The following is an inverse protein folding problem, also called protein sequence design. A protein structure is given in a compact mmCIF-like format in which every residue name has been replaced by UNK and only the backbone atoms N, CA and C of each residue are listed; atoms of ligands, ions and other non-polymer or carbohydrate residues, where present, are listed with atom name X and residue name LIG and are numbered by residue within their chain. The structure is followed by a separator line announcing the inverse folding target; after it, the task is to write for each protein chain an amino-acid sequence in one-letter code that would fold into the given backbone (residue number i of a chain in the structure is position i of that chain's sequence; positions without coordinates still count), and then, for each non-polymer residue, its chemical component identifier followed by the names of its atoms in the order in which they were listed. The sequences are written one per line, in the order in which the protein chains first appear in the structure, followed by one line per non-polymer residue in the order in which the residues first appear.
data_IF_771452804830
#
_entry.id   IF_771452804830
#
_cell.length_a   1.000
_cell.length_b   1.000
_cell.length_c   1.000
_cell.angle_alpha   90.00
_cell.angle_beta   90.00
_cell.angle_gamma   90.00
#
_symmetry.space_group_name_H-M   'P 1'
#
loop_
_entity.id
_entity.type
_entity.pdbx_description
1 polymer ?
#
# COMPACT_ATOMS: atom_id res chain seq x y z
N UNK A 1 32.47 8.13 -41.08
CA UNK A 1 31.32 9.14 -41.60
C UNK A 1 31.68 9.13 -43.36
N UNK A 2 30.60 9.46 -44.05
CA UNK A 2 30.36 9.87 -45.67
C UNK A 2 30.96 11.10 -45.77
N UNK A 3 31.83 11.66 -46.64
CA UNK A 3 32.58 12.84 -46.54
C UNK A 3 31.50 13.69 -47.53
N UNK A 4 30.39 13.32 -48.30
CA UNK A 4 30.13 14.06 -49.12
C UNK A 4 28.27 14.36 -48.80
N UNK A 5 27.85 13.96 -47.80
CA UNK A 5 26.92 14.13 -47.37
C UNK A 5 26.10 14.71 -45.73
N UNK A 6 27.67 14.08 -45.25
CA UNK A 6 28.14 13.88 -43.58
C UNK A 6 27.44 13.21 -42.94
N UNK A 7 27.09 12.01 -43.22
CA UNK A 7 25.71 11.15 -42.53
C UNK A 7 27.45 10.13 -41.98
N UNK A 8 27.05 9.69 -40.44
CA UNK A 8 27.69 8.79 -39.89
C UNK A 8 27.28 7.36 -39.80
N UNK A 9 27.33 6.55 -39.47
CA UNK A 9 26.99 5.36 -39.00
C UNK A 9 27.93 5.25 -37.65
N UNK A 10 27.11 5.50 -36.44
CA UNK A 10 28.16 5.47 -35.10
C UNK A 10 28.01 3.81 -34.97
N UNK A 11 28.82 3.50 -34.26
CA UNK A 11 29.16 2.31 -33.41
C UNK A 11 27.76 2.11 -32.64
N UNK A 12 27.55 0.96 -32.00
CA UNK A 12 27.14 1.05 -30.70
C UNK A 12 27.35 1.49 -29.33
N UNK A 13 25.89 2.29 -28.95
CA UNK A 13 26.33 3.12 -27.85
C UNK A 13 26.97 4.39 -28.31
N UNK A 14 26.67 4.97 -29.13
CA UNK A 14 27.36 5.93 -30.03
C UNK A 14 26.56 7.07 -30.30
N UNK A 15 25.81 8.38 -29.64
CA UNK A 15 24.61 9.02 -30.68
C UNK A 15 25.32 10.54 -31.32
N UNK A 16 24.24 10.80 -31.68
CA UNK A 16 24.20 12.24 -31.92
C UNK A 16 25.21 12.30 -33.72
N UNK A 17 24.56 13.30 -34.56
CA UNK A 17 25.24 13.12 -36.27
C UNK A 17 27.14 13.11 -36.38
N UNK A 18 27.70 13.50 -35.39
CA UNK A 18 29.11 12.83 -35.77
C UNK A 18 29.62 11.93 -34.94
N UNK A 19 28.34 10.82 -34.12
CA UNK A 19 28.78 9.90 -33.11
C UNK A 19 29.36 10.27 -32.15
N UNK A 20 30.14 11.25 -32.27
CA UNK A 20 31.32 11.72 -30.65
C UNK A 20 30.91 11.71 -28.95
N UNK A 21 29.67 11.00 -29.13
CA UNK A 21 29.06 11.26 -28.13
C UNK A 21 28.79 9.82 -27.40
N UNK A 22 29.24 9.48 -26.08
CA UNK A 22 28.63 7.76 -25.70
C UNK A 22 27.33 7.89 -24.59
N UNK A 23 26.34 7.27 -25.05
CA UNK A 23 25.50 6.62 -23.74
C UNK A 23 25.86 6.61 -22.73
N UNK A 24 25.29 7.06 -21.54
CA UNK A 24 24.98 7.01 -20.00
C UNK A 24 25.32 5.52 -19.95
N UNK A 25 26.18 5.09 -19.05
CA UNK A 25 26.80 3.64 -17.96
C UNK A 25 28.04 3.39 -19.67
N UNK A 26 28.00 3.93 -20.50
CA UNK A 26 28.97 3.33 -21.60
C UNK A 26 28.62 3.37 -22.59
N UNK A 27 29.48 2.64 -23.69
CA UNK A 27 29.46 1.72 -25.29
C UNK A 27 28.73 0.24 -25.16
N UNK A 28 28.17 -0.23 -26.24
CA UNK A 28 27.99 -1.27 -26.40
C UNK A 28 27.02 -1.68 -25.99
N UNK A 29 27.35 -3.12 -25.01
CA UNK A 29 26.83 -3.91 -23.96
C UNK A 29 26.73 -2.81 -22.51
N UNK A 30 28.24 -1.96 -21.82
CA UNK A 30 27.90 -1.16 -21.15
C UNK A 30 26.78 -0.06 -21.39
N UNK A 31 26.19 0.39 -22.30
CA UNK A 31 25.06 1.47 -22.55
C UNK A 31 23.77 1.06 -21.85
N UNK A 32 23.89 2.15 -21.18
CA UNK A 32 22.46 2.48 -19.80
C UNK A 32 23.18 1.73 -18.58
N UNK A 33 24.43 1.41 -18.51
CA UNK A 33 24.90 0.44 -17.29
C UNK A 33 24.48 -1.28 -17.73
N UNK A 34 23.78 -1.43 -19.14
CA UNK A 34 23.36 -2.99 -19.30
C UNK A 34 22.09 -3.13 -18.68
N UNK A 35 21.68 -2.18 -18.12
CA UNK A 35 20.33 -2.46 -17.63
C UNK A 35 19.45 -1.51 -18.54
N UNK A 36 19.41 -1.53 -20.01
CA UNK A 36 18.06 -0.47 -20.62
C UNK A 36 18.69 -0.19 -22.17
N UNK A 37 18.01 0.33 -23.16
CA UNK A 37 18.05 0.54 -24.26
C UNK A 37 19.06 2.04 -24.83
N UNK A 38 19.63 2.38 -25.14
CA UNK A 38 19.95 4.00 -25.51
C UNK A 38 19.72 3.96 -26.82
N UNK A 39 18.80 5.07 -27.18
CA UNK A 39 18.92 6.07 -28.23
C UNK A 39 19.80 6.37 -28.82
N UNK A 40 20.74 5.16 -29.45
CA UNK A 40 21.91 5.58 -30.19
C UNK A 40 21.71 5.99 -31.55
N UNK A 41 23.43 5.85 -32.57
CA UNK A 41 23.02 6.47 -33.67
C UNK A 41 22.80 7.98 -34.17
N UNK A 42 23.13 8.12 -35.47
CA UNK A 42 23.44 9.75 -35.96
C UNK A 42 22.26 10.53 -35.21
N UNK A 43 21.16 9.92 -35.32
CA UNK A 43 19.85 10.52 -34.75
C UNK A 43 19.61 10.49 -33.67
N UNK A 44 20.15 9.47 -32.68
CA UNK A 44 19.76 9.31 -31.28
C UNK A 44 20.17 10.53 -30.17
N UNK A 45 18.81 10.33 -29.05
CA UNK A 45 19.21 11.13 -28.53
C UNK A 45 20.36 11.26 -27.04
N UNK A 46 20.65 9.75 -27.06
CA UNK A 46 21.50 9.05 -25.71
C UNK A 46 20.89 8.84 -24.89
N UNK A 47 19.35 8.97 -24.95
CA UNK A 47 18.48 8.63 -23.95
C UNK A 47 18.45 7.37 -23.68
N UNK A 48 18.62 6.65 -22.23
CA UNK A 48 18.02 5.70 -21.68
C UNK A 48 16.77 5.12 -21.74
N UNK A 49 16.26 3.97 -21.97
CA UNK A 49 15.35 3.67 -21.52
C UNK A 49 15.07 2.27 -20.52
N UNK A 50 15.30 2.12 -19.26
CA UNK A 50 15.31 1.27 -18.79
C UNK A 50 14.75 0.05 -18.29
N UNK A 51 15.31 -1.29 -18.51
CA UNK A 51 14.73 -2.13 -17.83
C UNK A 51 13.93 -2.46 -16.64
N UNK A 52 12.83 -3.30 -16.60
CA UNK A 52 12.16 -2.70 -15.64
C UNK A 52 13.02 -3.46 -14.10
N UNK A 53 12.63 -2.55 -12.88
CA UNK A 53 13.12 -2.44 -12.23
C UNK A 53 14.43 -1.70 -12.14
N UNK A 54 14.86 -0.80 -12.99
CA UNK A 54 16.24 -0.07 -13.06
C UNK A 54 15.67 1.67 -12.88
N UNK A 55 16.69 2.55 -12.69
CA UNK A 55 16.04 3.98 -13.46
C UNK A 55 17.27 4.98 -12.66
N UNK A 56 16.64 6.06 -13.32
CA UNK A 56 17.95 7.36 -13.29
C UNK A 56 18.00 7.03 -14.93
N UNK A 57 18.50 8.18 -15.51
CA UNK A 57 19.05 8.78 -16.38
C UNK A 57 20.32 7.61 -17.03
N UNK A 58 20.78 6.81 -16.76
CA UNK A 58 21.53 5.79 -16.73
C UNK A 58 21.65 3.82 -16.80
N UNK A 59 20.26 4.60 -15.99
CA UNK A 59 19.57 2.91 -15.12
C UNK A 59 20.58 2.33 -14.59
N UNK A 60 21.47 2.87 -14.05
CA UNK A 60 22.50 2.63 -12.80
C UNK A 60 21.64 1.67 -11.81
N UNK A 61 20.79 2.44 -11.10
CA UNK A 61 20.08 2.60 -9.76
C UNK A 61 18.86 1.32 -9.90
N UNK A 62 18.93 0.61 -8.85
CA UNK A 62 18.06 -0.66 -9.13
C UNK A 62 16.76 -0.23 -7.71
N UNK A 63 15.94 -0.25 -8.29
CA UNK A 63 14.34 -0.06 -7.52
C UNK A 63 14.63 -0.82 -6.43
N UNK A 64 13.98 -0.08 -5.38
CA UNK A 64 13.71 -1.19 -4.01
C UNK A 64 12.89 -2.30 -3.92
N UNK A 65 13.34 -3.35 -3.85
CA UNK A 65 12.53 -4.79 -3.86
C UNK A 65 13.67 -5.67 -4.51
N UNK A 66 14.34 -4.68 -5.31
CA UNK A 66 15.38 -5.38 -6.65
C UNK A 66 14.79 -5.30 -7.54
N UNK A 67 15.42 -5.95 -9.06
CA UNK A 67 14.77 -5.95 -10.71
C UNK A 67 14.09 -7.11 -10.92
N UNK A 68 14.57 -8.16 -10.05
CA UNK A 68 13.85 -9.39 -10.07
C UNK A 68 12.01 -9.38 -9.85
N UNK A 69 11.97 -8.91 -8.55
CA UNK A 69 10.78 -8.54 -7.90
C UNK A 69 9.83 -7.01 -7.59
N UNK A 70 10.26 -6.19 -8.30
CA UNK A 70 10.20 -4.16 -8.41
C UNK A 70 8.74 -4.53 -7.37
N UNK A 71 9.25 -3.57 -6.17
CA UNK A 71 8.29 -3.27 -5.07
C UNK A 71 7.44 -4.62 -4.72
N UNK A 72 7.72 -6.09 -4.60
CA UNK A 72 6.98 -7.15 -4.57
C UNK A 72 5.82 -7.41 -5.50
N UNK A 73 5.60 -6.67 -7.03
CA UNK A 73 4.84 -7.22 -8.21
C UNK A 73 3.68 -6.51 -8.05
N UNK A 74 3.82 -5.26 -7.20
CA UNK A 74 2.06 -4.91 -6.91
C UNK A 74 2.49 -3.42 -7.54
N UNK A 75 3.48 -2.90 -8.28
CA UNK A 75 3.83 -1.04 -8.76
C UNK A 75 4.70 -1.57 -9.80
N UNK A 76 5.06 -0.25 -10.97
CA UNK A 76 5.89 0.14 -11.42
C UNK A 76 6.67 1.40 -11.23
N UNK A 77 7.81 1.48 -10.98
CA UNK A 77 8.99 2.01 -10.76
C UNK A 77 9.22 3.06 -11.70
N UNK A 78 9.11 4.02 -10.98
CA UNK A 78 9.32 5.30 -11.73
C UNK A 78 10.95 5.26 -12.35
N UNK A 79 10.67 5.19 -13.59
CA UNK A 79 12.48 5.06 -15.00
C UNK A 79 13.00 6.24 -14.74
N UNK A 80 12.79 7.64 -14.11
CA UNK A 80 13.16 8.87 -13.84
C UNK A 80 13.71 8.80 -12.29
N UNK A 81 12.79 8.46 -11.48
CA UNK A 81 12.83 8.76 -10.39
C UNK A 81 13.27 7.58 -9.06
N UNK A 82 13.07 6.74 -9.42
CA UNK A 82 13.39 5.28 -8.47
C UNK A 82 12.34 5.60 -7.55
N UNK A 83 11.06 6.48 -7.51
CA UNK A 83 9.85 5.99 -6.81
C UNK A 83 8.89 5.01 -7.54
N UNK A 84 8.24 4.57 -6.01
CA UNK A 84 6.83 3.89 -6.50
C UNK A 84 6.05 4.89 -6.35
N UNK A 85 5.05 5.17 -7.33
CA UNK A 85 4.11 6.05 -7.50
C UNK A 85 2.70 4.98 -6.49
N UNK A 86 2.31 4.80 -5.64
CA UNK A 86 1.27 3.72 -5.28
C UNK A 86 -0.43 3.95 -6.40
N UNK A 87 -0.10 3.28 -7.00
CA UNK A 87 -1.73 3.34 -7.77
C UNK A 87 -2.91 2.44 -6.53
N UNK A 88 -3.64 3.99 -6.60
CA UNK A 88 -4.58 3.71 -5.93
C UNK A 88 -5.76 2.49 -7.03
N UNK A 89 -6.08 1.60 -7.24
CA UNK A 89 -6.58 1.00 -8.43
C UNK A 89 -7.68 -0.05 -7.93
N UNK A 90 -8.41 -0.88 -7.93
CA UNK A 90 -9.47 -2.21 -8.04
C UNK A 90 -8.45 -3.44 -7.65
N UNK A 91 -6.89 -3.37 -8.15
CA UNK A 91 -6.36 -4.26 -8.36
C UNK A 91 -4.79 -4.16 -6.47
N UNK A 92 -5.09 -3.19 -6.22
CA UNK A 92 -4.80 -2.56 -5.08
C UNK A 92 -4.67 -1.31 -4.20
N UNK A 93 -4.86 -0.98 -3.00
CA UNK A 93 -4.97 0.20 -2.67
C UNK A 93 -3.50 0.08 -1.37
N UNK A 94 -2.06 0.63 -2.04
CA UNK A 94 -0.99 0.57 -1.90
C UNK A 94 -0.70 2.04 -1.01
N UNK A 95 0.56 1.50 -0.03
CA UNK A 95 1.37 2.75 0.31
C UNK A 95 2.49 2.36 1.24
N UNK A 96 3.09 3.87 1.75
CA UNK A 96 4.42 3.40 1.93
C UNK A 96 5.64 3.59 1.05
N UNK A 97 6.44 3.86 1.15
CA UNK A 97 7.96 4.01 0.74
C UNK A 97 8.24 3.33 -0.46
N UNK A 98 7.71 2.15 0.13
CA UNK A 98 7.97 0.87 -0.73
C UNK A 98 6.51 -0.18 -1.08
N UNK A 99 5.58 0.64 -1.08
CA UNK A 99 4.22 0.12 -2.03
C UNK A 99 4.03 -1.22 -1.30
N UNK A 100 4.39 -1.55 -0.20
CA UNK A 100 4.84 -3.10 0.32
C UNK A 100 3.24 -3.00 1.62
N UNK A 101 2.66 -1.79 2.21
CA UNK A 101 1.55 -1.77 3.15
C UNK A 101 0.74 -1.07 2.57
N UNK A 102 -0.44 -2.07 2.45
CA UNK A 102 -2.47 -1.39 2.22
C UNK A 102 -2.19 0.08 2.90
N UNK A 103 -3.06 0.60 1.60
CA UNK A 103 -3.64 2.13 2.38
C UNK A 103 -4.57 1.86 3.92
N UNK A 104 -4.75 2.70 4.26
CA UNK A 104 -5.68 2.46 5.46
C UNK A 104 -6.87 2.37 5.30
N UNK A 105 -7.86 1.43 5.84
CA UNK A 105 -9.14 1.14 5.14
C UNK A 105 -9.66 0.10 4.32
N UNK A 106 -7.71 -0.93 5.06
CA UNK A 106 -7.87 -2.52 3.64
C UNK A 106 -7.36 -3.44 4.56
N UNK A 107 -7.79 -4.82 4.19
CA UNK A 107 -7.27 -5.67 4.90
C UNK A 107 -7.15 -7.25 3.90
N UNK A 108 -5.95 -7.64 4.69
CA UNK A 108 -6.04 -9.22 4.31
C UNK A 108 -5.24 -9.03 2.52
N UNK A 109 -4.70 -10.50 2.19
CA UNK A 109 -3.81 -10.55 0.91
C UNK A 109 -4.83 -10.24 -0.28
N UNK A 110 -6.09 -10.46 -0.37
CA UNK A 110 -6.93 -9.89 -1.22
C UNK A 110 -7.21 -8.01 -1.36
N UNK A 111 -6.72 -7.01 -0.59
CA UNK A 111 -7.12 -5.81 -0.44
C UNK A 111 -8.61 -5.58 -0.05
N UNK A 112 -9.29 -6.53 0.50
CA UNK A 112 -10.45 -6.08 0.96
C UNK A 112 -10.96 -5.03 1.44
N UNK A 113 -11.54 -4.01 1.72
CA UNK A 113 -11.74 -2.80 1.90
C UNK A 113 -12.61 -3.30 3.59
N UNK A 114 -12.41 -2.30 4.54
CA UNK A 114 -12.75 -2.87 5.84
C UNK A 114 -14.43 -2.33 5.79
N UNK A 115 -14.79 -3.15 6.76
CA UNK A 115 -16.21 -2.68 6.69
C UNK A 115 -15.94 -1.50 7.61
N UNK A 116 -17.33 -1.04 8.12
CA UNK A 116 -17.95 0.24 8.70
C UNK A 116 -18.28 -0.26 10.44
N UNK A 117 -16.79 -0.30 10.90
CA UNK A 117 -17.06 -0.90 12.42
C UNK A 117 -17.15 -0.21 13.21
N UNK A 118 -18.50 1.44 13.07
CA UNK A 118 -19.08 1.86 13.96
C UNK A 118 -18.09 2.67 14.89
N UNK A 119 -18.68 2.59 16.27
CA UNK A 119 -17.63 2.33 17.33
C UNK A 119 -16.76 2.08 17.48
N UNK A 120 -15.84 1.54 17.09
CA UNK A 120 -14.84 0.98 16.87
C UNK A 120 -13.64 0.97 15.69
N UNK A 121 -12.59 0.14 15.73
CA UNK A 121 -11.42 -0.36 14.91
C UNK A 121 -11.48 -1.60 14.09
N UNK A 122 -11.60 -1.49 12.91
CA UNK A 122 -11.30 -2.61 11.54
C UNK A 122 -9.77 -3.21 11.96
N UNK A 123 -9.34 -4.40 12.11
CA UNK A 123 -8.38 -4.90 11.74
C UNK A 123 -7.61 -5.21 10.53
N UNK A 124 -7.19 -4.17 10.00
CA UNK A 124 -6.54 -3.32 8.47
C UNK A 124 -5.48 -3.83 8.37
N UNK A 125 -4.47 -4.04 6.99
CA UNK A 125 -3.31 -4.09 7.21
C UNK A 125 -3.30 -5.89 5.99
N UNK A 126 -2.09 -5.48 5.34
CA UNK A 126 -1.70 -6.78 4.71
C UNK A 126 -1.63 -8.55 5.45
N UNK A 127 -1.99 -8.35 7.06
CA UNK A 127 -2.24 -9.64 7.86
C UNK A 127 -3.74 -9.32 8.38
N UNK A 128 -4.18 -8.38 8.20
CA UNK A 128 -5.22 -8.01 8.71
C UNK A 128 -6.68 -8.81 8.38
N UNK A 129 -7.49 -9.29 9.39
CA UNK A 129 -8.77 -10.16 9.08
C UNK A 129 -9.80 -9.21 8.69
N UNK A 130 -9.82 -7.87 8.98
CA UNK A 130 -10.97 -7.17 8.93
C UNK A 130 -12.05 -7.28 9.81
N UNK A 131 -11.32 -7.91 11.24
CA UNK A 131 -12.33 -7.74 12.65
C UNK A 131 -12.37 -6.66 13.26
N UNK A 132 -13.53 -6.21 13.49
CA UNK A 132 -14.28 -4.91 14.28
C UNK A 132 -13.37 -4.68 15.91
N UNK A 133 -12.91 -4.41 16.21
CA UNK A 133 -12.67 -4.08 17.54
C UNK A 133 -12.99 -3.17 18.30
N UNK A 134 -14.46 -3.09 19.10
CA UNK A 134 -15.38 -2.34 19.72
C UNK A 134 -14.90 -1.51 20.74
N UNK A 135 -15.36 -0.04 21.13
CA UNK A 135 -15.15 0.72 22.38
C UNK A 135 -15.91 0.02 23.22
N UNK A 136 -15.75 0.64 24.41
CA UNK A 136 -16.94 0.22 25.52
C UNK A 136 -18.06 0.18 25.27
N UNK A 137 -18.71 -0.47 25.73
CA UNK A 137 -20.09 -0.52 25.82
C UNK A 137 -20.95 -0.50 24.62
N UNK A 138 -20.09 -1.04 24.08
CA UNK A 138 -21.02 -1.45 22.16
C UNK A 138 -20.76 -2.49 21.61
N UNK A 139 -21.30 -3.22 20.98
CA UNK A 139 -20.82 -4.86 20.92
C UNK A 139 -22.05 -5.04 18.71
N UNK A 140 -21.86 -6.06 18.73
CA UNK A 140 -22.50 -6.60 17.44
C UNK A 140 -21.11 -6.62 16.14
N UNK A 141 -21.26 -7.19 15.33
CA UNK A 141 -20.44 -7.33 14.47
C UNK A 141 -19.62 -5.73 13.61
N UNK A 142 -20.02 -4.98 13.47
CA UNK A 142 -19.72 -3.76 12.94
C UNK A 142 -20.11 -2.49 14.51
N UNK A 143 -19.62 -3.31 15.72
CA UNK A 143 -19.92 -2.24 16.67
C UNK A 143 -20.40 -1.13 16.82
N UNK A 144 -21.97 -1.29 16.41
CA UNK A 144 -22.90 0.00 16.00
C UNK A 144 -24.16 -0.02 16.99
N UNK A 145 -24.21 -1.25 17.78
CA UNK A 145 -25.32 -1.37 18.89
C UNK A 145 -24.54 -1.05 19.95
N UNK A 146 -25.37 -0.63 20.87
CA UNK A 146 -25.20 -0.34 22.46
C UNK A 146 -25.62 -0.75 23.01
N UNK A 147 -24.87 -1.25 24.71
CA UNK A 147 -25.36 -2.02 25.67
C UNK A 147 -26.69 -1.69 26.15
N UNK A 148 -27.14 -2.05 27.25
CA UNK A 148 -28.76 -2.04 27.24
C UNK A 148 -28.15 -0.80 28.45
N UNK A 149 -28.54 0.44 28.42
CA UNK A 149 -28.63 1.77 29.18
C UNK A 149 -27.74 2.63 28.76
N UNK A 150 -27.66 2.60 27.75
CA UNK A 150 -26.70 3.22 26.70
C UNK A 150 -25.07 3.21 27.25
N UNK A 151 -24.59 3.69 25.58
CA UNK A 151 -22.94 4.64 26.29
C UNK A 151 -22.45 4.76 27.57
N UNK A 152 -21.77 4.72 28.61
CA UNK A 152 -21.37 5.21 29.74
C UNK A 152 -22.24 4.94 30.25
N UNK A 153 -23.29 4.49 30.58
CA UNK A 153 -23.84 3.93 31.26
C UNK A 153 -25.13 2.47 31.23
N UNK A 154 -23.97 1.50 30.79
CA UNK A 154 -23.91 0.16 30.36
C UNK A 154 -24.31 -0.47 31.71
N UNK A 155 -26.00 -1.27 31.36
CA UNK A 155 -26.45 -1.99 32.26
C UNK A 155 -27.23 -1.29 33.74
N UNK A 156 -27.19 0.13 33.12
CA UNK A 156 -27.61 1.17 33.88
C UNK A 156 -26.75 1.45 35.24
N UNK A 157 -25.57 1.47 35.03
CA UNK A 157 -24.36 1.96 35.68
C UNK A 157 -24.40 0.40 37.23
N UNK A 158 -25.14 -0.45 36.91
CA UNK A 158 -25.06 -1.62 37.81
C UNK A 158 -25.07 -3.15 37.50
N UNK A 159 -24.10 -2.84 36.47
CA UNK A 159 -23.94 -4.21 35.93
C UNK A 159 -22.61 -4.05 34.69
N UNK A 160 -22.21 -5.22 33.97
CA UNK A 160 -21.28 -5.18 32.98
C UNK A 160 -22.12 -5.55 31.68
N UNK A 161 -21.97 -5.25 30.60
CA UNK A 161 -22.48 -5.18 29.34
C UNK A 161 -21.56 -6.43 28.41
N UNK A 162 -22.04 -7.40 27.74
CA UNK A 162 -21.36 -8.34 26.80
C UNK A 162 -20.95 -7.80 25.55
N UNK A 163 -19.66 -7.04 25.74
CA UNK A 163 -19.74 -5.93 24.66
C UNK A 163 -18.72 -6.74 23.38
N UNK A 164 -17.98 -5.77 22.42
CA UNK A 164 -17.44 -6.46 21.90
C UNK A 164 -18.26 -6.86 20.15
N UNK A 165 -17.25 -7.18 18.94
CA UNK A 165 -17.97 -7.60 18.15
C UNK A 165 -18.81 -9.43 18.09
N UNK A 166 -18.48 -10.14 18.84
CA UNK A 166 -19.08 -11.09 19.20
C UNK A 166 -20.03 -11.25 20.28
N UNK A 167 -20.03 -9.73 21.16
CA UNK A 167 -20.61 -9.26 22.14
C UNK A 167 -22.16 -9.30 21.73
N UNK A 168 -22.94 -10.23 22.89
CA UNK A 168 -25.01 -10.09 23.06
C UNK A 168 -25.28 -9.41 23.18
N UNK A 169 -24.51 -7.68 23.66
CA UNK A 169 -25.22 -6.68 24.89
C UNK A 169 -25.79 -7.04 25.87
N UNK A 170 -26.05 -8.39 26.53
CA UNK A 170 -26.47 -9.37 27.46
C UNK A 170 -25.95 -7.97 28.92
N UNK A 171 -26.55 -7.86 30.20
CA UNK A 171 -26.38 -7.36 30.81
C UNK A 171 -26.00 -8.24 32.61
N UNK A 172 -25.27 -8.12 32.84
CA UNK A 172 -24.32 -8.93 34.10
C UNK A 172 -24.89 -8.11 35.20
N UNK A 173 -25.77 -8.18 35.76
CA UNK A 173 -25.63 -7.63 37.14
C UNK A 173 -24.74 -7.71 38.36
N UNK A 174 -24.76 -6.62 39.18
CA UNK A 174 -24.03 -6.66 40.01
C UNK A 174 -24.98 -6.99 41.14
N UNK A 175 -24.38 -7.67 42.38
CA UNK A 175 -24.90 -8.06 43.48
C UNK A 175 -26.26 -7.69 44.08
N UNK A 176 -26.41 -6.77 43.57
CA UNK A 176 -27.64 -5.72 44.69
C UNK A 176 -28.85 -5.73 43.88
N UNK A 177 -28.67 -5.62 42.40
CA UNK A 177 -29.30 -5.24 41.25
C UNK A 177 -29.59 -6.32 40.18
N UNK A 178 -30.82 -6.32 39.94
CA UNK A 178 -31.53 -7.60 38.64
C UNK A 178 -32.16 -6.97 37.89
N UNK A 179 -32.90 -8.04 37.02
CA UNK A 179 -34.04 -7.67 35.82
C UNK A 179 -32.80 -7.74 35.07
N UNK A 180 -33.43 -7.43 33.69
CA UNK A 180 -32.89 -6.87 32.55
C UNK A 180 -33.00 -5.13 32.35
N UNK A 181 -32.11 -3.95 32.16
CA UNK A 181 -31.11 -4.36 32.22
C UNK A 181 -30.29 -3.54 33.59
N UNK A 182 -30.16 -4.47 34.20
CA UNK A 182 -29.87 -4.17 35.86
C UNK A 182 -30.55 -2.77 36.52
N UNK A 183 -31.85 -2.64 36.60
CA UNK A 183 -33.08 -1.10 36.83
C UNK A 183 -33.34 -1.95 37.91
N UNK A 184 -33.65 -3.07 38.74
CA UNK A 184 -34.48 -3.23 40.04
C UNK A 184 -33.08 -3.68 40.89
N UNK A 185 -33.30 -2.73 42.25
CA UNK A 185 -32.64 -2.84 43.35
C UNK A 185 -33.28 -3.94 44.78
N UNK A 186 -32.46 -5.01 44.62
CA UNK A 186 -33.19 -6.14 46.47
C UNK A 186 -33.08 -4.52 47.80
N UNK A 187 -34.25 -5.02 47.80
CA UNK A 187 -34.86 -3.90 48.77
C UNK A 187 -34.43 -5.09 50.63
N UNK A 188 -33.92 -4.30 51.46
CA UNK A 188 -33.22 -5.20 52.44
C UNK A 188 -34.57 -5.41 53.29
#
# INVERSE_FOLDING_TARGET
CNDADGTCTCDSGYFGAPCGNECPGGAGAGACNGNGQCSDGAGGSGSCSCDPGYYDTDCGNECPGGASNPWSGHDRCSEVHGTCTCQASDAGHWTGSDCSAFASGYYGPSCTQCPECGDGSCNEGVTGDGWCTCVSDVYGPNCGIQCAGGKSNSCNGHGSGDEGATGTGSCTCSSRYFGLPCSEEYSP
#
